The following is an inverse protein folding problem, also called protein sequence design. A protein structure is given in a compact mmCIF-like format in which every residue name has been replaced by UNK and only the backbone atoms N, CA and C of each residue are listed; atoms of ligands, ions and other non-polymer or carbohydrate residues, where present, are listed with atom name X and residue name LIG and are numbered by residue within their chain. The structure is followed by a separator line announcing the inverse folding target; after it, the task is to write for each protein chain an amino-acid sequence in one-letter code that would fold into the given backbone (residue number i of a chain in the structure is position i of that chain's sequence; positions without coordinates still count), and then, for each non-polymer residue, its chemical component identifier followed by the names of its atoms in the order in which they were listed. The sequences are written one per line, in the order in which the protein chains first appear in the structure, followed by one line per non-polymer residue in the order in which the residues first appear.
data_IF_820048314201
#
_entry.id   IF_820048314201
#
_cell.length_a   1.000
_cell.length_b   1.000
_cell.length_c   1.000
_cell.angle_alpha   90.00
_cell.angle_beta   90.00
_cell.angle_gamma   90.00
#
_symmetry.space_group_name_H-M   'P 1'
#
loop_
_entity.id
_entity.type
_entity.pdbx_description
1 polymer ?
#
# COMPACT_ATOMS: atom_id res chain seq x y z
N UNK A 1 7.65 6.65 8.95
CA UNK A 1 6.50 6.89 7.62
C UNK A 1 5.49 6.43 7.71
N UNK A 2 4.38 7.30 7.70
CA UNK A 2 3.03 6.63 7.74
C UNK A 2 2.42 6.90 6.09
N UNK A 3 1.34 6.00 6.48
CA UNK A 3 1.01 5.77 4.93
C UNK A 3 1.89 5.28 3.20
N UNK A 4 3.13 4.27 3.99
CA UNK A 4 4.43 4.09 3.08
C UNK A 4 3.48 4.12 1.46
N UNK A 5 2.46 2.99 1.20
CA UNK A 5 1.84 2.98 -0.08
C UNK A 5 3.49 2.02 -1.03
N UNK A 6 3.89 2.49 -1.99
CA UNK A 6 4.90 1.75 -2.85
C UNK A 6 6.79 2.22 -2.39
N UNK A 7 6.33 2.80 -1.20
CA UNK A 7 7.79 3.11 -0.48
C UNK A 7 8.69 3.54 -1.19
N UNK A 8 8.18 4.60 -1.74
CA UNK A 8 9.19 5.91 -2.48
C UNK A 8 10.00 6.79 -1.42
N UNK A 9 9.39 6.93 -0.76
CA UNK A 9 10.19 7.91 0.45
C UNK A 9 10.97 6.97 1.32
N UNK A 10 10.77 5.86 1.64
CA UNK A 10 11.13 4.84 2.30
C UNK A 10 12.50 4.53 1.93
N UNK A 11 12.50 4.55 0.45
CA UNK A 11 13.60 4.00 -0.42
C UNK A 11 14.78 4.89 -0.20
N UNK A 12 14.44 6.33 -0.59
CA UNK A 12 15.45 8.05 -1.10
C UNK A 12 15.93 7.64 0.88
N UNK A 13 15.16 7.42 2.01
CA UNK A 13 15.75 7.77 3.11
C UNK A 13 16.61 7.07 3.51
N UNK A 14 16.09 5.65 2.97
CA UNK A 14 17.07 4.43 3.39
C UNK A 14 18.16 4.73 2.69
N UNK A 15 18.25 4.60 1.24
CA UNK A 15 19.64 5.15 0.43
C UNK A 15 20.11 6.56 1.19
N UNK A 16 20.05 7.45 2.00
CA UNK A 16 20.37 8.80 2.56
C UNK A 16 21.00 7.78 4.27
N UNK A 17 21.42 6.78 4.13
CA UNK A 17 21.73 6.08 5.53
C UNK A 17 20.54 6.40 6.74
N UNK A 18 19.30 7.07 6.59
CA UNK A 18 18.15 6.81 7.67
C UNK A 18 17.99 5.13 7.65
N UNK A 19 17.83 5.08 9.41
CA UNK A 19 16.72 3.96 10.02
C UNK A 19 15.41 4.34 9.19
N UNK A 20 14.85 3.55 8.39
CA UNK A 20 13.13 3.99 8.21
C UNK A 20 11.83 3.10 8.68
N UNK A 21 11.45 3.40 9.61
CA UNK A 21 10.44 2.59 9.81
C UNK A 21 9.14 2.70 9.20
N UNK A 22 7.96 1.89 8.69
CA UNK A 22 7.16 2.01 7.54
C UNK A 22 5.83 1.93 8.62
N UNK A 23 4.84 2.07 7.37
CA UNK A 23 3.67 1.56 7.92
C UNK A 23 2.21 2.00 6.86
N UNK A 24 1.61 1.50 6.63
CA UNK A 24 0.82 1.09 5.68
C UNK A 24 -0.47 0.09 6.54
N UNK A 25 -1.95 0.41 6.06
CA UNK A 25 -2.88 -0.36 6.03
C UNK A 25 -3.44 -1.51 5.39
N UNK A 26 -2.77 -0.87 3.92
CA UNK A 26 -3.03 -1.84 2.74
C UNK A 26 -2.03 -3.64 2.45
N UNK A 27 -2.72 -4.28 2.14
CA UNK A 27 -2.19 -6.30 1.66
C UNK A 27 -0.90 -5.46 1.14
N UNK A 28 -1.50 -4.65 -0.41
CA UNK A 28 0.12 -4.54 -0.94
C UNK A 28 1.46 -3.90 -0.40
N UNK A 29 0.96 -2.97 0.25
CA UNK A 29 2.25 -2.17 0.97
C UNK A 29 2.91 -3.40 1.56
N UNK A 30 1.87 -4.24 3.07
CA UNK A 30 2.14 -5.10 3.54
C UNK A 30 2.97 -6.36 2.87
N UNK A 31 2.71 -6.74 1.80
CA UNK A 31 3.45 -8.05 0.99
C UNK A 31 4.58 -7.07 -0.05
N UNK A 32 4.82 -6.19 0.00
CA UNK A 32 6.08 -5.60 -0.07
C UNK A 32 7.23 -5.57 1.19
N UNK A 33 6.68 -4.77 2.03
CA UNK A 33 7.31 -5.47 3.74
C UNK A 33 7.58 -6.21 3.91
N UNK A 34 6.89 -7.98 3.61
CA UNK A 34 7.42 -8.78 3.82
C UNK A 34 8.78 -9.46 2.59
N UNK A 35 8.41 -8.90 1.42
CA UNK A 35 9.83 -9.21 0.82
C UNK A 35 10.93 -8.65 1.25
N UNK A 36 10.87 -7.39 1.50
CA UNK A 36 12.08 -6.79 2.53
C UNK A 36 12.73 -7.30 3.26
N UNK A 37 11.67 -7.44 4.31
CA UNK A 37 11.80 -8.34 5.72
C UNK A 37 11.98 -9.47 6.34
N UNK A 38 11.85 -10.10 4.93
CA UNK A 38 11.85 -11.79 4.73
C UNK A 38 10.82 -12.64 5.64
N UNK A 39 9.55 -12.03 5.40
CA UNK A 39 8.48 -12.23 6.53
C UNK A 39 7.52 -13.16 5.18
N UNK A 40 6.43 -13.67 6.06
CA UNK A 40 5.46 -13.92 5.09
C UNK A 40 4.04 -14.29 5.72
N UNK A 41 3.11 -12.95 5.28
CA UNK A 41 1.56 -12.96 5.64
C UNK A 41 0.86 -14.24 5.19
N UNK A 42 0.31 -14.59 5.65
CA UNK A 42 -0.55 -15.67 5.31
C UNK A 42 -1.67 -15.18 4.12
N UNK A 43 -2.25 -15.70 2.90
CA UNK A 43 -3.33 -15.53 1.95
C UNK A 43 -3.37 -16.30 1.34
N UNK A 44 -4.91 -16.06 1.17
CA UNK A 44 -5.80 -17.28 0.46
C UNK A 44 -6.42 -16.23 -0.56
N UNK A 45 -6.76 -16.79 -1.91
CA UNK A 45 -7.83 -16.03 -2.78
C UNK A 45 -9.19 -17.11 -2.52
N UNK A 46 -9.98 -16.87 -2.49
CA UNK A 46 -11.45 -16.73 -2.39
C UNK A 46 -12.16 -17.01 -3.23
N UNK A 47 -11.96 -15.67 -4.35
CA UNK A 47 -12.58 -15.88 -5.29
C UNK A 47 -12.30 -16.93 -6.31
N UNK A 48 -13.12 -17.97 -7.34
CA UNK A 48 -12.59 -19.27 -8.12
C UNK A 48 -12.60 -18.68 -9.36
N UNK A 49 -12.75 -17.18 -9.99
CA UNK A 49 -12.16 -17.04 -11.17
C UNK A 49 -10.48 -16.42 -11.13
N UNK A 50 -10.23 -15.70 -10.33
CA UNK A 50 -8.70 -15.65 -10.05
C UNK A 50 -7.71 -16.79 -9.16
N UNK A 51 -8.40 -17.70 -8.83
CA UNK A 51 -7.74 -18.60 -8.05
C UNK A 51 -7.48 -19.50 -9.42
N UNK A 52 -8.39 -19.51 -10.23
CA UNK A 52 -8.06 -20.36 -11.48
C UNK A 52 -7.12 -19.65 -12.61
N UNK A 53 -6.52 -18.60 -12.15
CA UNK A 53 -5.51 -17.91 -12.92
C UNK A 53 -4.41 -18.15 -12.60
N UNK A 54 -4.27 -17.81 -10.80
CA UNK A 54 -3.23 -17.88 -9.73
C UNK A 54 -2.98 -19.38 -9.68
N UNK A 55 -3.84 -20.70 -9.73
CA UNK A 55 -3.36 -21.90 -10.09
C UNK A 55 -2.45 -22.38 -11.07
N UNK A 56 -2.03 -21.84 -11.75
CA UNK A 56 -1.44 -21.74 -13.31
C UNK A 56 0.02 -20.99 -12.55
N UNK A 57 0.27 -20.23 -12.30
CA UNK A 57 1.78 -19.85 -11.99
C UNK A 57 2.06 -20.53 -10.89
N UNK A 58 3.50 -20.52 -11.16
CA UNK A 58 4.80 -21.43 -9.79
C UNK A 58 4.88 -20.89 -8.35
N UNK A 59 4.63 -21.90 -7.68
CA UNK A 59 4.37 -21.41 -6.07
C UNK A 59 5.32 -20.92 -5.47
N UNK A 60 6.51 -21.16 -5.42
CA UNK A 60 8.25 -21.25 -4.98
C UNK A 60 8.71 -19.53 -5.36
N UNK A 61 8.21 -19.31 -5.80
CA UNK A 61 8.37 -17.38 -6.14
C UNK A 61 8.20 -16.82 -4.59
N UNK A 62 8.91 -15.89 -4.04
CA UNK A 62 8.45 -15.25 -3.19
C UNK A 62 7.87 -13.99 -3.06
N UNK A 63 7.86 -13.63 -4.52
CA UNK A 63 7.16 -12.50 -4.88
C UNK A 63 5.86 -12.93 -5.52
N UNK A 64 5.20 -14.41 -5.47
CA UNK A 64 4.03 -14.72 -5.97
C UNK A 64 2.93 -13.89 -5.39
N UNK A 65 2.44 -13.90 -3.69
CA UNK A 65 1.35 -13.39 -3.52
C UNK A 65 1.24 -11.62 -3.91
N UNK A 66 2.46 -10.95 -4.10
CA UNK A 66 2.45 -9.64 -3.90
C UNK A 66 1.82 -9.12 -6.16
N UNK A 67 2.23 -10.37 -6.49
CA UNK A 67 1.85 -10.24 -7.91
C UNK A 67 0.61 -10.98 -8.23
N UNK A 68 -0.28 -11.49 -7.21
CA UNK A 68 -1.92 -11.72 -7.38
C UNK A 68 -2.63 -11.09 -6.94
N UNK A 69 -1.65 -9.88 -5.73
CA UNK A 69 -2.54 -8.65 -5.37
C UNK A 69 -2.38 -7.75 -6.48
N UNK A 70 -1.35 -7.26 -7.26
CA UNK A 70 -1.45 -6.71 -8.06
C UNK A 70 -2.32 -7.01 -9.23
N UNK A 71 -2.42 -8.06 -9.32
CA UNK A 71 -3.08 -8.38 -10.56
C UNK A 71 -3.96 -8.07 -10.50
N UNK A 72 -5.29 -8.13 -9.09
CA UNK A 72 -6.29 -8.09 -8.71
C UNK A 72 -6.52 -6.54 -8.88
N UNK A 73 -5.97 -5.75 -8.49
CA UNK A 73 -5.71 -4.20 -8.26
C UNK A 73 -5.44 -3.65 -9.93
N UNK A 74 -4.98 -4.36 -10.72
CA UNK A 74 -4.79 -3.74 -11.91
C UNK A 74 -6.33 -4.51 -12.84
N UNK A 75 -7.12 -5.33 -12.53
CA UNK A 75 -8.36 -6.24 -13.66
C UNK A 75 -9.46 -5.90 -12.80
N UNK A 76 -9.72 -5.69 -11.14
CA UNK A 76 -10.73 -5.64 -11.00
C UNK A 76 -11.36 -4.37 -11.21
N UNK A 77 -11.46 -3.28 -12.51
CA UNK A 77 -12.02 -2.27 -12.36
C UNK A 77 -13.03 -2.65 -13.71
N UNK A 78 -12.52 -4.08 -14.38
CA UNK A 78 -13.03 -4.69 -15.45
C UNK A 78 -14.12 -5.69 -14.84
N UNK A 79 -14.09 -6.34 -13.93
CA UNK A 79 -14.78 -7.64 -13.49
C UNK A 79 -16.38 -7.15 -13.44
N UNK A 80 -16.82 -6.08 -13.47
CA UNK A 80 -18.25 -5.71 -13.40
C UNK A 80 -18.78 -5.93 -14.76
N UNK A 81 -18.25 -5.97 -15.89
CA UNK A 81 -18.72 -6.18 -16.91
C UNK A 81 -19.72 -6.11 -17.85
N UNK A 82 -19.75 -4.51 -17.37
CA UNK A 82 -21.46 -3.67 -17.37
C UNK A 82 -21.42 -3.33 -18.80
N UNK A 83 -20.55 -3.47 -19.72
CA UNK A 83 -20.24 -3.20 -21.24
C UNK A 83 -19.47 -4.09 -21.86
N UNK A 84 -19.31 -4.12 -23.63
CA UNK A 84 -19.03 -5.06 -23.97
C UNK A 84 -17.50 -4.80 -24.14
N UNK A 85 -16.77 -3.33 -23.81
CA UNK A 85 -15.67 -3.52 -23.78
C UNK A 85 -15.13 -3.55 -22.18
N UNK A 86 -16.07 -3.54 -21.24
CA UNK A 86 -15.34 -3.89 -19.64
C UNK A 86 -15.30 -5.89 -20.15
N UNK A 87 -15.93 -6.64 -20.84
CA UNK A 87 -16.11 -7.83 -20.81
C UNK A 87 -15.37 -8.19 -22.22
N UNK A 88 -14.65 -7.65 -23.14
CA UNK A 88 -13.86 -8.01 -23.62
C UNK A 88 -12.26 -7.55 -23.16
N UNK A 89 -11.78 -6.90 -22.16
CA UNK A 89 -10.76 -6.26 -21.56
C UNK A 89 -10.89 -7.41 -20.13
N UNK A 90 -11.85 -7.49 -19.37
CA UNK A 90 -11.94 -8.69 -18.80
C UNK A 90 -11.27 -10.20 -19.15
N UNK A 91 -12.05 -10.84 -20.66
CA UNK A 91 -11.34 -11.75 -20.65
C UNK A 91 -10.33 -11.81 -21.08
N UNK A 92 -9.91 -11.09 -22.00
CA UNK A 92 -8.33 -10.72 -22.33
C UNK A 92 -7.33 -10.78 -21.24
N UNK A 93 -8.04 -10.19 -20.36
CA UNK A 93 -6.83 -10.29 -18.89
C UNK A 93 -6.47 -11.26 -18.31
N UNK A 94 -7.95 -12.08 -18.26
CA UNK A 94 -7.63 -13.55 -17.91
C UNK A 94 -7.18 -13.93 -18.70
N UNK A 95 -6.90 -14.59 -19.73
CA UNK A 95 -6.10 -14.93 -20.86
C UNK A 95 -4.61 -14.91 -20.92
N UNK A 96 -4.53 -13.37 -20.91
CA UNK A 96 -3.01 -13.14 -20.13
C UNK A 96 -2.54 -12.86 -18.96
N UNK A 97 -2.92 -13.80 -17.96
CA UNK A 97 -2.51 -13.57 -16.84
C UNK A 97 -1.24 -13.94 -16.66
N UNK A 98 -0.71 -15.53 -17.29
CA UNK A 98 0.78 -15.98 -17.38
C UNK A 98 1.72 -14.70 -17.86
N UNK A 99 0.92 -14.31 -18.95
CA UNK A 99 1.95 -13.10 -19.73
C UNK A 99 2.55 -11.83 -18.29
N UNK A 100 1.53 -11.46 -17.77
CA UNK A 100 1.46 -10.46 -16.94
C UNK A 100 2.53 -11.19 -15.71
N UNK A 101 2.25 -12.50 -15.16
CA UNK A 101 2.76 -12.56 -14.07
C UNK A 101 4.18 -12.95 -14.14
N UNK A 102 4.45 -13.69 -15.86
CA UNK A 102 6.03 -13.62 -15.87
C UNK A 102 6.93 -12.66 -16.00
N UNK A 103 5.93 -11.23 -16.90
CA UNK A 103 6.80 -9.96 -16.86
C UNK A 103 6.99 -9.42 -15.85
N UNK A 104 5.76 -9.45 -14.65
CA UNK A 104 5.95 -9.14 -13.12
C UNK A 104 7.19 -9.13 -12.76
N UNK A 105 7.28 -10.63 -12.59
CA UNK A 105 8.43 -11.66 -11.89
C UNK A 105 9.67 -10.75 -12.59
N UNK A 106 9.65 -11.13 -13.41
CA UNK A 106 11.00 -10.60 -14.17
C UNK A 106 11.40 -9.20 -14.05
N UNK A 107 10.97 -8.51 -13.86
CA UNK A 107 10.81 -6.95 -13.37
C UNK A 107 11.47 -6.91 -11.91
N UNK A 108 10.51 -7.83 -10.86
CA UNK A 108 11.47 -7.80 -9.23
C UNK A 108 12.60 -8.34 -9.60
N UNK A 109 13.20 -9.27 -10.20
CA UNK A 109 14.04 -10.07 -9.66
C UNK A 109 15.42 -9.32 -10.57
N UNK A 110 15.31 -8.79 -11.81
CA UNK A 110 16.08 -8.08 -12.60
C UNK A 110 16.13 -6.77 -12.26
N UNK A 111 15.12 -6.18 -11.98
CA UNK A 111 14.84 -4.20 -11.56
C UNK A 111 15.71 -4.03 -10.04
N UNK A 112 16.17 -4.65 -9.25
CA UNK A 112 16.31 -3.96 -8.18
C UNK A 112 14.93 -3.31 -7.45
N UNK A 113 14.02 -3.68 -7.41
CA UNK A 113 12.86 -2.84 -7.47
C UNK A 113 12.77 -2.77 -5.30
N UNK A 114 13.38 -3.84 -5.21
CA UNK A 114 12.84 -4.21 -3.64
C UNK A 114 14.16 -4.10 -2.52
N UNK A 115 15.46 -3.48 -3.71
CA UNK A 115 16.79 -2.89 -3.19
C UNK A 115 16.81 -2.09 -2.50
N UNK A 116 15.81 -2.19 -1.03
CA UNK A 116 16.23 -0.98 -0.38
C UNK A 116 16.07 -1.57 1.07
N UNK A 117 16.42 -0.69 2.08
CA UNK A 117 15.81 -1.44 3.74
C UNK A 117 15.01 -0.33 4.87
N UNK A 118 14.21 -1.32 5.32
CA UNK A 118 13.04 -0.54 5.87
C UNK A 118 13.59 -1.35 7.14
N UNK A 119 13.75 -0.91 8.63
CA UNK A 119 14.03 -1.40 9.94
C UNK A 119 12.54 -2.20 10.48
N UNK A 120 11.54 -1.80 10.30
CA UNK A 120 10.63 -2.53 10.57
C UNK A 120 8.94 -1.53 9.91
N UNK A 121 8.11 -2.82 9.56
CA UNK A 121 6.76 -2.33 9.31
C UNK A 121 5.46 -2.56 9.73
N UNK A 122 4.81 -1.55 10.54
CA UNK A 122 3.85 -1.52 11.33
C UNK A 122 2.75 -1.38 10.51
N UNK A 123 1.67 -2.78 10.67
CA UNK A 123 0.50 -3.09 9.48
C UNK A 123 -0.95 -2.24 10.43
N UNK A 124 -1.14 -1.25 9.94
CA UNK A 124 -1.88 -0.42 10.91
C UNK A 124 -1.85 0.80 10.86
N UNK A 125 -2.90 1.26 12.30
CA UNK A 125 -3.37 2.97 11.87
C UNK A 125 -1.79 3.75 12.08
N UNK A 126 -1.33 4.58 10.97
CA UNK A 126 -0.12 5.08 10.80
C UNK A 126 -0.51 6.48 12.08
N UNK A 127 -1.70 7.12 12.59
CA UNK A 127 -1.54 7.90 13.77
C UNK A 127 -1.28 7.13 14.75
N UNK A 128 -1.17 5.77 15.33
CA UNK A 128 -0.64 5.08 16.25
C UNK A 128 0.75 4.64 15.72
N UNK A 129 1.08 4.78 14.89
CA UNK A 129 2.52 4.69 14.40
C UNK A 129 3.21 5.79 14.73
N UNK A 130 3.16 7.08 14.28
CA UNK A 130 3.45 7.91 14.69
C UNK A 130 3.57 8.59 15.87
N UNK A 131 2.52 8.72 16.75
CA UNK A 131 2.72 8.90 17.93
C UNK A 131 3.95 8.78 18.79
N UNK A 132 4.12 7.80 18.90
CA UNK A 132 5.50 7.28 19.97
C UNK A 132 7.12 7.52 19.24
N UNK A 133 6.68 7.91 17.64
CA UNK A 133 8.34 7.88 17.24
C UNK A 133 9.30 8.68 17.83
N UNK A 134 10.02 8.21 18.16
CA UNK A 134 11.27 8.80 18.63
C UNK A 134 12.33 9.74 17.52
N UNK A 135 11.90 9.74 16.18
CA UNK A 135 12.41 10.61 15.09
C UNK A 135 11.38 11.64 14.53
N UNK A 136 12.08 11.71 13.36
CA UNK A 136 11.14 12.26 12.01
C UNK A 136 10.10 11.33 12.21
N UNK A 137 8.79 12.35 11.97
CA UNK A 137 7.52 11.50 10.67
C UNK A 137 7.28 12.10 10.05
N UNK A 138 7.23 11.69 8.96
CA UNK A 138 6.48 11.57 7.73
C UNK A 138 5.09 11.06 7.15
N UNK A 139 4.37 11.55 7.07
CA UNK A 139 3.14 11.73 6.80
C UNK A 139 2.41 12.27 4.98
N UNK A 140 1.75 11.20 4.25
CA UNK A 140 1.33 11.16 3.45
C UNK A 140 -0.38 10.43 3.74
N UNK A 141 -0.86 11.21 4.87
CA UNK A 141 -2.19 10.58 4.68
C UNK A 141 -3.57 10.55 3.51
N UNK A 142 -4.36 9.77 3.53
CA UNK A 142 -5.20 10.08 2.55
C UNK A 142 -5.92 11.25 2.85
N UNK A 143 -6.04 12.17 1.24
CA UNK A 143 -6.30 13.09 1.13
C UNK A 143 -7.82 13.20 1.20
N UNK A 144 -8.43 12.10 0.67
CA UNK A 144 -10.58 12.38 0.96
C UNK A 144 -10.92 11.18 1.95
N UNK A 145 -11.70 11.14 2.80
CA UNK A 145 -11.90 9.86 3.62
C UNK A 145 -12.75 8.63 2.56
N UNK A 146 -12.39 7.59 3.13
CA UNK A 146 -13.01 6.83 2.27
C UNK A 146 -12.22 6.20 0.85
N UNK A 147 -11.04 7.01 0.62
CA UNK A 147 -10.17 6.66 -0.46
C UNK A 147 -9.81 5.60 -1.05
N UNK A 148 -8.83 4.82 0.51
CA UNK A 148 -8.06 3.57 0.48
C UNK A 148 -8.48 2.61 0.45
N UNK A 149 -10.24 2.37 1.23
CA UNK A 149 -11.26 1.48 1.04
C UNK A 149 -11.77 1.26 0.21
N UNK A 150 -11.86 2.38 -1.08
CA UNK A 150 -12.49 2.20 -2.32
C UNK A 150 -11.61 1.38 -3.18
N UNK A 151 -10.35 1.85 -3.20
CA UNK A 151 -9.06 1.03 -4.01
C UNK A 151 -8.76 -0.41 -3.42
N UNK A 152 -9.51 -1.00 -1.76
CA UNK A 152 -8.46 -2.01 -2.08
C UNK A 152 -10.04 -2.84 -1.53
N UNK A 153 -10.97 -2.49 -1.49
CA UNK A 153 -12.06 -3.47 -0.80
C UNK A 153 -12.48 -4.36 -2.24
N UNK A 154 -12.17 -4.14 -3.47
CA UNK A 154 -11.89 -5.62 -3.82
C UNK A 154 -10.69 -6.84 -3.84
N UNK A 155 -9.62 -6.13 -3.32
CA UNK A 155 -9.27 -6.91 -2.47
C UNK A 155 -9.02 -7.75 -0.98
N UNK A 156 -9.80 -6.95 -0.88
CA UNK A 156 -10.46 -7.49 1.05
C UNK A 156 -11.34 -8.86 0.36
N UNK A 157 -12.29 -8.24 -0.34
CA UNK A 157 -13.15 -8.88 -1.29
C UNK A 157 -12.60 -10.66 -1.77
N UNK A 158 -11.88 -10.18 -2.11
CA UNK A 158 -11.15 -11.43 -2.98
C UNK A 158 -10.23 -12.59 -2.44
N UNK A 159 -9.45 -11.52 -1.33
CA UNK A 159 -8.36 -11.86 -0.56
C UNK A 159 -8.81 -12.41 0.95
N UNK A 160 -8.84 -13.69 1.63
CA UNK A 160 -8.96 -13.82 2.87
C UNK A 160 -6.88 -13.50 3.71
N UNK A 161 -7.11 -12.57 4.89
CA UNK A 161 -5.91 -12.67 5.72
C UNK A 161 -6.28 -11.59 6.95
N UNK A 162 -4.84 -11.60 7.67
CA UNK A 162 -5.72 -11.11 8.68
C UNK A 162 -5.44 -9.69 8.44
N UNK A 163 -6.89 -8.58 8.67
CA UNK A 163 -6.39 -7.27 8.07
C UNK A 163 -5.86 -6.65 9.06
N UNK A 164 -5.37 -5.31 8.68
CA UNK A 164 -4.72 -4.15 9.44
C UNK A 164 -6.18 -3.62 10.62
N UNK A 165 -5.65 -3.36 11.41
CA UNK A 165 -6.77 -2.57 12.61
C UNK A 165 -6.70 -1.28 12.22
N UNK A 166 -7.56 -0.04 12.12
CA UNK A 166 -7.03 1.12 11.65
C UNK A 166 -8.45 2.23 11.89
N UNK A 167 -8.42 3.48 12.06
CA UNK A 167 -9.17 4.44 12.24
C UNK A 167 -9.57 5.10 10.76
N UNK A 168 -10.69 5.26 10.26
CA UNK A 168 -11.22 6.28 8.95
C UNK A 168 -10.87 7.42 9.23
N UNK A 169 -9.58 7.63 8.60
CA UNK A 169 -9.67 9.23 8.76
C UNK A 169 -9.77 10.03 7.67
N UNK A 170 -10.11 11.09 8.48
CA UNK A 170 -10.97 11.95 7.78
C UNK A 170 -10.04 13.72 7.68
N UNK A 171 -9.75 13.51 6.04
CA UNK A 171 -8.92 14.26 6.18
C UNK A 171 -9.39 15.69 6.37
N UNK A 172 -10.35 16.22 6.54
CA UNK A 172 -10.57 17.77 6.63
C UNK A 172 -11.22 18.00 7.94
N UNK A 173 -10.85 16.76 8.97
CA UNK A 173 -10.65 17.31 10.23
C UNK A 173 -9.59 16.75 10.96
N UNK A 174 -8.74 17.00 9.65
CA UNK A 174 -7.29 16.28 10.27
C UNK A 174 -6.12 17.81 11.35
N UNK A 175 -6.61 18.90 10.84
CA UNK A 175 -5.84 20.59 11.28
C UNK A 175 -5.41 20.07 12.45
N UNK A 176 -6.39 20.21 13.70
CA UNK A 176 -6.04 19.61 15.23
C UNK A 176 -5.15 18.78 15.29
N UNK A 177 -5.16 17.32 14.66
CA UNK A 177 -4.30 16.12 14.90
C UNK A 177 -2.45 16.82 14.27
N UNK A 178 -2.58 17.28 13.13
CA UNK A 178 -1.45 17.88 12.44
C UNK A 178 -0.68 18.93 13.25
N UNK A 179 -1.41 19.48 13.73
CA UNK A 179 -0.67 20.72 14.65
C UNK A 179 -0.29 20.30 16.11
N UNK A 180 -0.82 19.19 16.35
CA UNK A 180 -0.25 18.40 17.91
C UNK A 180 0.67 17.46 17.55
N UNK A 181 0.54 17.34 16.41
CA UNK A 181 2.49 16.64 15.82
C UNK A 181 3.39 17.09 15.29
N UNK A 182 3.45 18.57 15.22
CA UNK A 182 4.15 19.61 14.29
C UNK A 182 4.96 20.44 15.56
N UNK A 183 3.54 20.39 16.71
CA UNK A 183 4.38 20.98 17.86
C UNK A 183 5.01 20.49 18.92
N UNK A 184 4.67 18.85 19.15
CA UNK A 184 5.13 17.62 20.19
C UNK A 184 6.10 17.19 19.90
N UNK A 185 6.77 17.07 17.73
CA UNK A 185 7.61 16.64 17.24
C UNK A 185 8.02 16.59 15.97
N UNK A 186 9.35 16.37 15.61
CA UNK A 186 9.57 16.69 14.62
C UNK A 186 9.07 16.00 12.94
N UNK A 187 7.95 16.31 12.34
CA UNK A 187 7.31 16.05 11.33
C UNK A 187 6.86 16.59 10.05
N UNK A 188 6.54 15.77 9.03
CA UNK A 188 6.72 16.58 7.71
C UNK A 188 5.06 15.49 7.16
N UNK A 189 4.58 16.74 7.10
CA UNK A 189 3.54 16.27 6.33
C UNK A 189 2.75 16.71 5.57
N UNK A 190 2.55 15.70 4.44
CA UNK A 190 1.57 16.66 3.02
C UNK A 190 0.54 16.13 3.10
N UNK A 191 -0.24 17.53 2.63
CA UNK A 191 -1.72 17.42 2.73
C UNK A 191 -2.34 18.76 1.28
N UNK A 192 -3.15 18.24 0.72
CA UNK A 192 -4.01 19.05 -0.50
C UNK A 192 -5.12 20.05 0.42
N UNK A 193 -5.09 20.42 1.67
CA UNK A 193 -6.15 21.05 2.00
C UNK A 193 -5.16 21.57 3.07
N UNK A 194 -5.29 23.27 2.91
CA UNK A 194 -4.98 24.67 3.60
C UNK A 194 -6.01 24.04 5.37
N UNK A 195 -5.27 24.31 6.11
CA UNK A 195 -5.96 24.21 7.88
C UNK A 195 -5.74 25.27 8.51
N UNK A 196 -6.77 26.24 9.07
CA UNK A 196 -6.96 27.29 9.75
C UNK A 196 -5.86 27.24 10.93
N UNK A 197 -5.97 26.16 11.64
CA UNK A 197 -5.01 25.27 12.76
C UNK A 197 -3.12 25.50 12.36
N UNK A 198 -3.06 25.61 11.13
CA UNK A 198 -1.56 25.71 10.87
C UNK A 198 -1.25 26.82 10.26
N UNK A 199 -1.93 28.30 10.26
CA UNK A 199 -1.73 29.11 9.65
C UNK A 199 -0.66 30.00 10.40
N UNK A 200 0.09 29.66 11.44
CA UNK A 200 0.90 30.35 11.92
C UNK A 200 2.24 29.63 11.49
N UNK A 201 2.36 28.36 11.86
CA UNK A 201 3.37 27.55 11.01
C UNK A 201 3.68 27.91 9.98
N UNK A 202 2.99 28.26 8.78
CA UNK A 202 3.52 28.53 7.66
C UNK A 202 3.94 30.29 6.97
N UNK A 203 4.24 30.67 8.44
CA UNK A 203 5.04 32.22 8.20
C UNK A 203 6.10 32.40 8.32
N UNK A 204 7.02 30.97 8.40
CA UNK A 204 8.32 31.28 8.58
C UNK A 204 8.66 30.35 7.19
#
# INVERSE_FOLDING_TARGET
MGCSGNFTTDRILSGLGYKVHSNDVSLYSKLIADIILNEDTPLKCNDPTYSAVFQKWPKDSKYRKLVEVMYVLKTSKFRPCKNDFQKEMWDSYLEKGDEFYDRTLKKFESGGVFDFKIESFYFGDFLKHVQDCDGVSFLFAPTYKGGYEKIYNTVEEIFEYEKAIYNLFDSKNAGKTYLSLLESRESVIYSDIDFPELADLKKG
#
